data_IF_691555502778
#
_entry.id   IF_691555502778
#
_cell.length_a   1.000
_cell.length_b   1.000
_cell.length_c   1.000
_cell.angle_alpha   90.00
_cell.angle_beta   90.00
_cell.angle_gamma   90.00
#
_symmetry.space_group_name_H-M   'P 1'
#
loop_
_entity.id
_entity.type
_entity.pdbx_description
1 polymer ?
#
# COMPACT_ATOMS: atom_id res chain seq x y z
N UNK A 1 -7.71 -5.31 -17.02
CA UNK A 1 -7.01 -3.69 -17.87
C UNK A 1 -5.50 -3.86 -18.15
N UNK A 2 -5.50 -4.01 -19.19
CA UNK A 2 -4.02 -4.15 -19.33
C UNK A 2 -2.85 -3.10 -19.51
N UNK A 3 -1.77 -2.42 -18.39
CA UNK A 3 -1.22 -1.39 -17.97
C UNK A 3 -0.28 -1.82 -19.38
N UNK A 4 -0.25 -0.60 -20.48
CA UNK A 4 0.94 -0.72 -21.42
C UNK A 4 2.08 0.12 -20.40
N UNK A 5 2.97 -0.89 -20.53
CA UNK A 5 4.40 0.25 -19.88
C UNK A 5 4.36 0.87 -21.27
N UNK A 6 4.49 2.53 -20.78
CA UNK A 6 4.91 3.45 -21.90
C UNK A 6 6.19 3.47 -21.78
N UNK A 7 6.74 2.95 -22.77
CA UNK A 7 8.22 3.03 -22.90
C UNK A 7 8.31 4.41 -23.47
N UNK A 8 8.49 5.72 -23.04
CA UNK A 8 9.03 6.97 -23.45
C UNK A 8 10.66 6.50 -23.85
N UNK A 9 10.90 5.82 -25.48
CA UNK A 9 12.64 6.12 -25.64
C UNK A 9 12.43 7.32 -26.64
N UNK A 10 13.10 8.38 -26.17
CA UNK A 10 13.76 9.23 -27.30
C UNK A 10 14.72 8.91 -27.65
N UNK A 11 14.58 8.48 -29.48
CA UNK A 11 15.64 7.91 -29.80
C UNK A 11 16.42 9.25 -30.51
N UNK A 12 17.19 9.78 -29.63
CA UNK A 12 18.35 10.66 -30.60
C UNK A 12 18.60 10.71 -32.38
N UNK A 13 18.02 10.87 -33.27
CA UNK A 13 18.15 11.24 -34.46
C UNK A 13 19.85 12.38 -34.69
N UNK A 14 20.73 10.79 -34.49
CA UNK A 14 21.94 11.69 -35.00
C UNK A 14 22.95 10.68 -34.63
N UNK A 15 23.78 9.95 -35.93
CA UNK A 15 24.67 8.54 -36.13
C UNK A 15 25.47 8.86 -35.26
N UNK A 16 26.10 8.61 -33.66
CA UNK A 16 26.78 8.58 -33.40
C UNK A 16 26.39 7.57 -31.93
N UNK A 17 26.96 6.53 -32.11
CA UNK A 17 27.55 5.60 -30.84
C UNK A 17 27.25 5.79 -29.50
N UNK A 18 26.25 6.42 -28.85
CA UNK A 18 25.84 6.85 -27.96
C UNK A 18 25.83 5.62 -27.07
N UNK A 19 26.87 5.34 -26.45
CA UNK A 19 26.36 4.36 -25.12
C UNK A 19 25.67 4.92 -24.30
N UNK A 20 24.37 3.88 -24.38
CA UNK A 20 22.95 3.67 -23.80
C UNK A 20 22.94 4.60 -22.24
N UNK A 21 22.90 5.84 -21.99
CA UNK A 21 23.03 6.45 -20.26
C UNK A 21 22.04 5.52 -19.82
N UNK A 22 22.35 4.26 -18.73
CA UNK A 22 22.21 3.51 -18.18
C UNK A 22 21.54 3.86 -17.04
N UNK A 23 19.92 4.84 -17.66
CA UNK A 23 18.95 5.23 -17.09
C UNK A 23 19.30 6.81 -16.66
N UNK A 24 20.82 7.18 -16.54
CA UNK A 24 20.90 8.69 -16.26
C UNK A 24 19.63 9.98 -16.91
N UNK A 25 19.47 10.74 -15.90
CA UNK A 25 18.31 11.51 -16.53
C UNK A 25 16.87 10.80 -17.13
N UNK A 26 16.55 9.87 -16.41
CA UNK A 26 15.01 9.82 -16.58
C UNK A 26 14.50 9.41 -14.81
N UNK A 27 13.26 9.51 -15.22
CA UNK A 27 12.53 9.73 -14.03
C UNK A 27 11.75 8.40 -14.42
N UNK A 28 11.00 7.57 -13.62
CA UNK A 28 10.44 6.34 -13.92
C UNK A 28 9.26 6.22 -12.62
N UNK A 29 8.08 5.72 -13.44
CA UNK A 29 6.63 5.85 -12.38
C UNK A 29 6.48 4.34 -12.29
N UNK A 30 6.69 3.91 -10.49
CA UNK A 30 6.44 2.83 -10.77
C UNK A 30 5.05 2.46 -9.89
N UNK A 31 3.82 2.17 -10.54
CA UNK A 31 2.74 2.44 -9.56
C UNK A 31 1.83 1.06 -9.69
N UNK A 32 2.58 -0.21 -9.90
CA UNK A 32 2.08 -1.34 -10.09
C UNK A 32 3.24 -2.43 -9.24
N UNK A 33 2.74 -2.70 -7.64
CA UNK A 33 3.79 -3.64 -7.49
C UNK A 33 3.56 -5.10 -7.49
N UNK A 34 3.97 -5.85 -8.82
CA UNK A 34 3.95 -7.15 -8.92
C UNK A 34 5.19 -7.45 -8.16
N UNK A 35 4.45 -8.42 -7.40
CA UNK A 35 6.12 -9.13 -6.94
C UNK A 35 6.40 -10.32 -7.65
N UNK A 36 7.82 -10.22 -8.18
CA UNK A 36 8.49 -10.34 -9.46
C UNK A 36 8.86 -11.56 -8.29
N UNK A 37 8.53 -13.27 -8.82
CA UNK A 37 9.30 -14.10 -8.39
C UNK A 37 10.55 -14.05 -8.54
N UNK A 38 11.23 -14.02 -8.01
CA UNK A 38 12.48 -13.59 -7.39
C UNK A 38 14.10 -14.11 -8.43
N UNK A 39 13.15 -13.99 -9.96
CA UNK A 39 14.17 -14.28 -11.44
C UNK A 39 14.01 -13.14 -12.02
N UNK A 40 13.34 -11.90 -12.01
CA UNK A 40 13.37 -10.45 -12.43
C UNK A 40 14.07 -9.34 -11.87
N UNK A 41 14.67 -9.58 -10.74
CA UNK A 41 15.12 -8.33 -9.97
C UNK A 41 16.64 -8.18 -10.63
N UNK A 42 17.16 -9.45 -10.95
CA UNK A 42 18.57 -8.69 -11.63
C UNK A 42 18.84 -8.10 -12.77
N UNK A 43 18.36 -8.58 -14.15
CA UNK A 43 18.38 -8.13 -15.17
C UNK A 43 16.97 -6.27 -15.02
N UNK A 44 16.97 -6.72 -14.53
CA UNK A 44 15.95 -4.98 -14.41
C UNK A 44 17.02 -3.91 -13.45
N UNK A 45 17.69 -4.48 -12.18
CA UNK A 45 18.35 -3.66 -11.30
C UNK A 45 19.79 -3.50 -12.24
N UNK A 46 20.15 -3.96 -13.34
CA UNK A 46 21.47 -3.80 -14.03
C UNK A 46 21.19 -2.66 -14.77
N UNK A 47 20.19 -2.62 -15.82
CA UNK A 47 19.67 -1.78 -16.68
C UNK A 47 19.07 -0.30 -15.52
N UNK A 48 18.19 -0.43 -14.88
CA UNK A 48 17.86 0.66 -13.89
C UNK A 48 18.65 1.87 -12.99
N UNK A 49 20.14 1.12 -12.63
CA UNK A 49 21.26 1.83 -11.32
C UNK A 49 20.86 3.13 -11.52
N UNK A 50 21.05 4.20 -12.47
CA UNK A 50 21.18 5.33 -12.85
C UNK A 50 19.64 6.09 -13.10
N UNK A 51 18.76 5.54 -13.06
CA UNK A 51 17.44 6.08 -13.47
C UNK A 51 16.86 6.58 -11.94
N UNK A 52 16.60 7.39 -11.47
CA UNK A 52 15.61 8.32 -10.41
C UNK A 52 14.05 7.01 -10.32
N UNK A 53 13.60 6.68 -9.54
CA UNK A 53 12.08 5.91 -9.55
C UNK A 53 11.31 6.86 -8.37
N UNK A 54 10.23 6.97 -8.56
CA UNK A 54 8.95 7.88 -8.14
C UNK A 54 8.31 6.76 -8.45
N UNK A 55 8.34 5.40 -7.13
CA UNK A 55 7.45 4.49 -7.29
C UNK A 55 7.11 4.24 -5.64
N UNK A 56 5.90 3.78 -5.52
CA UNK A 56 5.21 2.92 -4.13
C UNK A 56 5.97 1.55 -3.84
N UNK A 57 5.28 1.10 -2.29
CA UNK A 57 5.72 0.24 -1.57
C UNK A 57 7.21 0.16 -1.72
N UNK A 58 7.80 1.31 -1.12
CA UNK A 58 9.50 1.18 -0.82
C UNK A 58 9.96 0.40 0.45
N UNK A 59 10.96 -0.18 -0.10
CA UNK A 59 11.44 -0.57 1.84
C UNK A 59 12.86 0.14 2.06
N UNK A 60 13.23 0.00 3.55
CA UNK A 60 14.61 0.93 3.79
C UNK A 60 16.06 -0.09 2.82
N UNK A 61 15.68 -1.37 2.18
CA UNK A 61 16.56 -1.86 1.45
C UNK A 61 16.35 -1.53 0.11
N UNK A 62 15.33 -1.04 -0.90
CA UNK A 62 15.23 -0.79 -2.04
C UNK A 62 14.72 0.75 -2.34
N UNK A 63 14.79 1.32 -1.10
CA UNK A 63 14.79 3.07 -1.59
C UNK A 63 16.47 3.57 -1.62
N UNK A 64 16.28 4.28 -2.63
CA UNK A 64 17.81 5.31 -2.45
C UNK A 64 17.63 6.47 -2.11
N UNK A 65 17.84 6.55 -0.83
CA UNK A 65 17.73 8.18 -0.23
C UNK A 65 18.38 9.07 -1.00
N UNK A 66 17.76 10.56 -1.16
CA UNK A 66 18.21 11.48 -1.56
C UNK A 66 18.10 11.33 -3.47
N UNK A 67 17.64 10.17 -3.62
CA UNK A 67 17.38 9.95 -5.20
C UNK A 67 16.61 9.21 -5.73
N UNK A 68 15.68 8.51 -5.18
CA UNK A 68 14.51 8.22 -5.59
C UNK A 68 13.48 8.81 -4.91
N UNK A 69 11.99 8.69 -5.34
CA UNK A 69 10.82 9.51 -5.03
C UNK A 69 9.86 8.78 -3.97
N UNK A 70 9.72 8.42 -2.79
CA UNK A 70 8.48 7.30 -2.33
C UNK A 70 7.36 8.13 -2.26
N UNK A 71 6.55 7.31 -3.48
CA UNK A 71 5.06 7.76 -3.56
C UNK A 71 3.81 7.07 -2.91
N UNK A 72 2.75 7.81 -2.38
CA UNK A 72 1.57 7.49 -1.66
C UNK A 72 1.07 6.54 -3.11
N UNK A 73 0.40 4.99 -2.42
CA UNK A 73 -0.24 4.38 -3.16
C UNK A 73 -2.08 4.88 -3.41
N UNK A 74 -2.03 4.75 -4.68
CA UNK A 74 -3.50 5.40 -5.00
C UNK A 74 -4.48 4.28 -4.31
N UNK A 75 -5.23 4.77 -3.74
CA UNK A 75 -7.02 3.68 -3.22
C UNK A 75 -8.07 4.43 -4.42
N UNK A 76 -8.63 3.74 -5.49
CA UNK A 76 -9.82 4.07 -5.70
C UNK A 76 -10.97 4.91 -4.59
N UNK A 77 -10.66 4.52 -3.65
CA UNK A 77 -11.61 4.65 -2.39
C UNK A 77 -11.54 6.29 -2.35
N UNK A 78 -10.44 6.46 -2.35
CA UNK A 78 -10.48 8.23 -2.51
C UNK A 78 -10.77 8.69 -3.18
N UNK A 79 -11.65 8.31 -4.32
CA UNK A 79 -11.82 9.19 -5.70
C UNK A 79 -12.95 9.66 -5.37
N UNK A 80 -14.70 9.26 -4.07
CA UNK A 80 -15.30 9.64 -4.15
C UNK A 80 -15.53 9.86 -1.88
N UNK A 81 -14.69 9.98 -1.46
CA UNK A 81 -14.69 10.32 0.21
C UNK A 81 -15.88 11.29 0.34
N UNK A 82 -16.82 9.89 1.39
CA UNK A 82 -17.82 10.46 2.09
C UNK A 82 -17.18 10.55 3.29
N UNK A 83 -17.34 11.97 4.07
CA UNK A 83 -17.14 11.66 5.46
C UNK A 83 -18.54 12.06 5.89
N UNK A 84 -18.77 10.60 6.63
CA UNK A 84 -19.71 11.60 8.02
C UNK A 84 -19.34 11.64 9.24
N UNK A 85 -19.18 13.18 9.27
CA UNK A 85 -18.64 13.48 10.78
C UNK A 85 -19.58 13.13 12.10
N UNK A 86 -20.87 12.45 11.63
CA UNK A 86 -21.71 12.30 12.56
C UNK A 86 -21.51 10.89 13.16
N UNK A 87 -20.51 10.19 12.66
CA UNK A 87 -20.40 8.33 12.97
C UNK A 87 -19.53 8.83 14.16
N UNK A 88 -19.75 8.14 15.05
CA UNK A 88 -19.55 7.85 16.36
C UNK A 88 -18.69 6.36 16.42
N UNK A 89 -17.04 6.59 16.97
CA UNK A 89 -16.55 5.08 17.01
C UNK A 89 -16.63 4.37 17.75
N UNK A 90 -17.42 2.83 17.43
CA UNK A 90 -17.71 2.24 17.95
C UNK A 90 -16.72 1.31 18.32
N UNK A 91 -15.35 0.81 17.57
CA UNK A 91 -14.06 -0.16 17.65
C UNK A 91 -13.23 0.71 17.87
N UNK A 92 -12.43 -0.09 18.93
CA UNK A 92 -10.71 1.28 19.66
C UNK A 92 -9.85 0.46 18.41
N UNK A 93 -9.74 -0.79 18.44
CA UNK A 93 -8.37 -0.95 16.88
C UNK A 93 -9.01 -2.00 16.20
N UNK A 94 -8.81 -2.09 15.06
CA UNK A 94 -9.42 -2.59 14.06
C UNK A 94 -7.97 -3.19 12.99
N UNK A 95 -8.26 -4.47 12.93
CA UNK A 95 -7.53 -4.54 11.33
C UNK A 95 -8.31 -4.92 10.20
N UNK A 96 -8.47 -4.44 9.36
CA UNK A 96 -9.49 -4.26 7.66
C UNK A 96 -8.65 -4.72 6.76
N UNK A 97 -7.76 -5.25 6.91
CA UNK A 97 -6.64 -5.55 5.11
C UNK A 97 -7.04 -7.24 5.21
N UNK A 98 -7.58 -7.05 3.88
CA UNK A 98 -7.64 -8.66 3.19
C UNK A 98 -6.55 -9.02 2.59
N UNK A 99 -6.47 -10.36 2.71
CA UNK A 99 -5.03 -11.11 2.16
C UNK A 99 -3.78 -10.50 3.19
N UNK A 100 -3.79 -10.48 4.65
CA UNK A 100 -2.69 -10.75 4.81
C UNK A 100 -2.05 -11.75 5.18
N UNK A 101 -0.71 -11.60 5.79
CA UNK A 101 -0.07 -13.47 5.58
C UNK A 101 -0.42 -14.10 6.68
N UNK A 102 -0.97 -15.75 6.42
CA UNK A 102 -1.99 -16.48 7.01
C UNK A 102 -1.68 -16.48 8.79
N UNK A 103 0.12 -16.50 9.31
CA UNK A 103 0.85 -16.91 10.38
C UNK A 103 0.42 -15.27 11.00
N UNK A 104 0.69 -14.47 10.00
CA UNK A 104 0.30 -12.80 10.95
C UNK A 104 -1.18 -13.02 11.22
N UNK A 105 -2.17 -13.74 10.28
CA UNK A 105 -3.55 -13.24 10.46
C UNK A 105 -3.92 -14.23 11.94
N UNK A 106 -3.31 -15.65 12.10
CA UNK A 106 -3.34 -16.24 12.89
C UNK A 106 -3.49 -15.67 14.29
N UNK A 107 -1.94 -14.81 14.60
CA UNK A 107 -1.46 -14.01 15.46
C UNK A 107 -2.78 -13.23 16.00
N UNK A 108 -3.07 -12.19 15.11
CA UNK A 108 -4.18 -11.25 15.06
C UNK A 108 -5.36 -11.79 15.85
N UNK A 109 -5.86 -13.33 15.17
CA UNK A 109 -6.71 -13.58 15.80
C UNK A 109 -6.97 -14.12 17.45
N UNK A 110 -5.65 -14.53 17.52
CA UNK A 110 -5.68 -15.07 19.36
C UNK A 110 -5.57 -13.47 19.95
N UNK A 111 -4.82 -12.44 19.15
CA UNK A 111 -4.90 -11.10 20.02
C UNK A 111 -6.66 -11.05 20.36
N UNK A 112 -7.41 -11.20 19.02
CA UNK A 112 -8.55 -10.52 19.46
C UNK A 112 -9.48 -11.50 20.62
N UNK A 113 -9.00 -12.65 21.06
CA UNK A 113 -9.95 -13.61 21.73
C UNK A 113 -9.31 -13.24 23.21
N UNK A 114 -7.99 -12.25 23.00
CA UNK A 114 -7.32 -11.78 24.41
C UNK A 114 -8.06 -10.31 24.86
N UNK A 115 -8.31 -9.79 23.96
CA UNK A 115 -9.03 -8.41 23.76
C UNK A 115 -10.14 -8.59 23.11
N UNK A 116 -11.47 -8.81 23.39
CA UNK A 116 -12.48 -9.22 22.82
C UNK A 116 -13.31 -7.77 22.84
N UNK A 117 -13.62 -6.45 23.34
CA UNK A 117 -13.67 -5.64 23.46
C UNK A 117 -12.61 -4.43 22.55
N UNK A 118 -11.51 -4.88 22.59
CA UNK A 118 -11.03 -3.66 22.03
C UNK A 118 -10.13 -3.79 20.50
N UNK A 119 -10.12 -5.07 20.18
CA UNK A 119 -9.25 -5.55 18.94
C UNK A 119 -10.70 -5.97 18.19
N UNK A 120 -10.61 -5.67 17.29
CA UNK A 120 -11.93 -6.39 15.94
C UNK A 120 -10.92 -6.86 14.73
N UNK A 121 -11.24 -7.93 14.43
CA UNK A 121 -10.76 -8.26 12.75
C UNK A 121 -11.76 -8.89 12.10
N UNK A 122 -11.73 -7.63 10.90
CA UNK A 122 -12.56 -7.41 9.26
C UNK A 122 -11.88 -8.34 8.56
N UNK A 123 -12.58 -9.30 7.80
CA UNK A 123 -12.12 -9.93 7.10
C UNK A 123 -12.62 -10.10 5.68
N UNK A 124 -12.10 -10.65 4.84
CA UNK A 124 -13.18 -10.93 3.65
C UNK A 124 -14.21 -11.72 3.94
N UNK A 125 -15.67 -11.37 3.02
CA UNK A 125 -16.83 -12.09 3.67
C UNK A 125 -16.53 -13.69 2.84
N UNK A 126 -16.58 -14.93 3.26
CA UNK A 126 -16.53 -15.91 2.71
C UNK A 126 -18.27 -16.13 2.00
N UNK A 127 -18.27 -16.55 0.91
CA UNK A 127 -19.65 -16.95 0.30
C UNK A 127 -20.48 -15.70 -0.41
N UNK A 128 -20.36 -14.55 0.11
CA UNK A 128 -20.41 -13.39 -1.12
C UNK A 128 -19.76 -13.62 -2.01
N UNK A 129 -19.75 -12.92 -3.31
CA UNK A 129 -18.96 -12.39 -4.34
C UNK A 129 -17.93 -11.89 -3.78
N UNK A 130 -17.06 -12.86 -4.13
CA UNK A 130 -15.49 -12.32 -3.25
C UNK A 130 -14.65 -11.48 -3.91
N UNK A 131 -15.20 -10.79 -5.18
CA UNK A 131 -15.09 -9.89 -5.89
C UNK A 131 -14.93 -8.30 -5.47
N UNK A 132 -16.09 -8.08 -4.19
CA UNK A 132 -16.24 -7.27 -3.83
C UNK A 132 -15.25 -6.32 -2.30
N UNK A 133 -14.32 -5.56 -3.19
CA UNK A 133 -13.12 -5.18 -2.21
C UNK A 133 -13.79 -4.45 -0.97
N UNK A 134 -14.88 -3.75 -1.32
CA UNK A 134 -15.50 -3.18 -0.28
C UNK A 134 -16.13 -3.77 0.76
N UNK A 135 -16.40 -5.06 0.49
CA UNK A 135 -17.17 -5.17 1.94
C UNK A 135 -16.01 -6.38 2.86
N UNK A 136 -16.64 -5.99 3.83
CA UNK A 136 -15.48 -6.84 5.18
C UNK A 136 -16.68 -7.33 6.25
N UNK A 137 -16.34 -8.64 6.57
CA UNK A 137 -17.41 -9.41 7.66
C UNK A 137 -16.21 -9.56 8.67
N UNK A 138 -17.01 -9.64 9.87
CA UNK A 138 -16.96 -10.15 11.43
C UNK A 138 -17.68 -11.05 11.89
N UNK A 139 -17.58 -11.80 12.51
CA UNK A 139 -18.48 -12.64 13.00
C UNK A 139 -19.77 -12.99 12.49
N UNK A 140 -19.48 -13.43 11.11
CA UNK A 140 -20.81 -13.51 9.98
C UNK A 140 -21.59 -12.44 9.61
N UNK A 141 -21.63 -10.96 10.35
CA UNK A 141 -22.10 -9.71 10.18
C UNK A 141 -21.18 -9.04 8.77
N UNK A 142 -21.68 -8.57 7.89
CA UNK A 142 -21.34 -7.73 6.65
C UNK A 142 -21.16 -5.77 7.23
N UNK A 143 -20.25 -5.62 6.70
CA UNK A 143 -20.13 -4.35 7.16
C UNK A 143 -19.62 -3.77 5.27
N UNK A 144 -19.36 -2.69 5.07
CA UNK A 144 -18.96 -1.93 4.34
C UNK A 144 -17.35 -1.19 4.82
N UNK A 145 -16.54 -1.55 3.91
CA UNK A 145 -15.26 -0.88 4.32
C UNK A 145 -14.93 0.16 4.81
N UNK A 146 -15.98 1.07 4.27
CA UNK A 146 -15.62 2.52 4.66
C UNK A 146 -16.48 3.04 6.23
N UNK A 147 -16.97 2.01 6.21
CA UNK A 147 -18.34 2.50 7.19
C UNK A 147 -17.25 1.55 8.62
N UNK A 148 -16.51 0.58 8.20
CA UNK A 148 -15.58 -0.17 9.80
C UNK A 148 -14.11 1.03 9.81
N UNK A 149 -13.78 2.14 8.86
CA UNK A 149 -12.51 2.47 8.86
C UNK A 149 -13.55 3.61 9.60
N UNK A 150 -14.45 4.38 9.19
CA UNK A 150 -15.01 5.47 9.97
C UNK A 150 -15.46 5.63 11.28
N UNK A 151 -15.57 4.51 11.97
CA UNK A 151 -16.46 3.81 12.80
C UNK A 151 -15.41 3.32 14.13
N UNK A 152 -13.71 3.58 13.46
CA UNK A 152 -12.57 2.89 14.43
C UNK A 152 -11.53 3.89 14.74
N UNK A 153 -11.20 4.09 15.50
CA UNK A 153 -9.97 5.33 16.17
C UNK A 153 -8.62 4.53 15.29
N UNK A 154 -8.66 3.20 15.59
CA UNK A 154 -7.42 2.95 14.97
C UNK A 154 -7.05 2.14 14.16
N UNK A 155 -6.80 1.84 13.23
CA UNK A 155 -6.45 0.91 12.10
C UNK A 155 -4.92 0.25 11.97
N UNK A 156 -4.94 -0.48 12.08
CA UNK A 156 -3.43 -1.59 11.86
C UNK A 156 -3.43 -1.67 10.44
N UNK A 157 -2.14 -1.06 10.10
CA UNK A 157 -1.44 -0.69 8.89
C UNK A 157 -0.23 -2.00 8.97
N UNK A 158 -0.70 -3.37 8.69
CA UNK A 158 0.43 -4.33 8.72
C UNK A 158 0.75 -4.60 7.13
N UNK A 159 2.13 -5.27 7.16
CA UNK A 159 2.69 -5.72 5.40
C UNK A 159 1.56 -6.74 4.72
N UNK A 160 1.54 -6.06 3.96
CA UNK A 160 0.60 -6.84 3.07
C UNK A 160 1.53 -8.07 1.84
N UNK A 161 1.06 -8.69 1.33
CA UNK A 161 1.76 -9.66 0.31
C UNK A 161 1.92 -8.83 -0.88
N UNK A 162 1.30 -8.30 -1.21
CA UNK A 162 1.27 -7.74 -2.73
C UNK A 162 0.78 -6.43 -3.52
N UNK A 163 -0.02 -5.55 -2.23
CA UNK A 163 -0.88 -4.27 -2.28
C UNK A 163 0.24 -3.21 -1.09
N UNK A 164 0.43 -2.64 -1.80
CA UNK A 164 1.35 -0.90 -1.26
C UNK A 164 0.25 -0.71 -0.18
N UNK A 165 0.58 -0.04 0.73
CA UNK A 165 -0.03 0.46 1.61
C UNK A 165 -1.15 2.05 1.02
N UNK A 166 -2.23 1.30 0.58
CA UNK A 166 -3.66 2.39 0.65
C UNK A 166 -4.32 2.32 1.78
N UNK A 167 -4.12 1.20 2.56
CA UNK A 167 -4.50 1.14 3.81
C UNK A 167 -4.42 2.36 4.61
N UNK A 168 -3.26 2.77 4.60
CA UNK A 168 -2.26 3.83 5.20
C UNK A 168 -2.75 5.49 4.59
N UNK A 169 -3.57 5.44 3.83
CA UNK A 169 -4.48 6.27 2.74
C UNK A 169 -5.71 6.47 3.24
N UNK A 170 -6.12 5.51 3.35
CA UNK A 170 -7.54 5.04 3.45
C UNK A 170 -7.63 5.40 5.19
N UNK A 171 -6.94 5.04 5.78
CA UNK A 171 -6.80 4.92 7.02
C UNK A 171 -7.33 6.59 7.68
N UNK A 172 -6.07 7.33 7.25
CA UNK A 172 -5.78 8.72 7.32
C UNK A 172 -7.48 9.49 6.45
N UNK A 173 -7.81 9.31 5.12
CA UNK A 173 -8.70 9.93 4.79
C UNK A 173 -9.81 9.63 5.13
N UNK A 174 -10.48 8.32 6.10
CA UNK A 174 -11.73 8.35 6.82
C UNK A 174 -11.43 8.11 7.96
N UNK A 175 -10.24 9.28 8.67
CA UNK A 175 -9.83 9.47 10.43
C UNK A 175 -9.53 8.34 10.76
N UNK A 176 -8.92 7.54 10.45
CA UNK A 176 -9.06 6.55 11.41
C UNK A 176 -7.37 6.46 11.56
N UNK A 177 -7.04 6.11 12.61
CA UNK A 177 -5.50 6.61 13.02
C UNK A 177 -4.60 5.30 12.82
N UNK A 178 -3.32 5.67 11.85
CA UNK A 178 -3.04 4.64 11.38
C UNK A 178 -2.12 3.50 12.90
N UNK A 179 -2.09 2.53 12.96
CA UNK A 179 -0.65 2.25 13.69
C UNK A 179 -0.27 1.06 12.64
N UNK A 180 1.22 1.71 12.67
CA UNK A 180 1.88 0.64 11.15
C UNK A 180 2.89 -0.74 11.84
N UNK A 181 2.35 -1.47 11.41
CA UNK A 181 3.14 -2.75 11.93
C UNK A 181 4.11 -3.05 10.53
N UNK A 182 5.02 -2.14 10.44
CA UNK A 182 5.73 -2.78 9.18
C UNK A 182 7.14 -2.08 9.29
N UNK A 183 8.29 -3.21 9.71
CA UNK A 183 9.55 -2.01 10.16
C UNK A 183 10.16 -1.79 8.94
N UNK A 184 10.78 -2.15 8.00
CA UNK A 184 11.35 -2.03 6.77
C UNK A 184 10.32 -0.47 5.94
N UNK A 185 9.06 -0.58 6.42
CA UNK A 185 8.54 0.70 5.24
C UNK A 185 9.12 1.94 5.24
N UNK A 186 9.03 2.29 3.88
CA UNK A 186 9.33 3.73 3.80
C UNK A 186 8.32 4.75 3.52
N UNK A 187 8.34 5.65 4.19
CA UNK A 187 6.70 6.18 4.18
C UNK A 187 6.25 7.13 2.88
N UNK A 188 5.24 7.39 2.28
CA UNK A 188 5.18 8.29 1.45
C UNK A 188 5.88 9.74 1.63
N UNK A 189 6.44 10.31 0.68
CA UNK A 189 7.19 11.53 0.30
C UNK A 189 8.04 11.86 1.89
N UNK A 190 8.75 10.66 2.39
CA UNK A 190 9.83 10.24 3.74
C UNK A 190 10.98 11.73 3.81
N UNK A 191 11.19 12.06 2.44
CA UNK A 191 12.07 13.33 2.21
C UNK A 191 11.68 14.67 2.61
N UNK A 192 10.43 14.74 2.93
CA UNK A 192 9.59 16.20 2.64
C UNK A 192 8.59 15.91 3.92
N UNK A 193 7.88 15.57 4.12
CA UNK A 193 7.14 14.94 5.35
C UNK A 193 8.15 14.21 6.60
N UNK A 194 7.80 14.66 7.33
CA UNK A 194 8.21 14.41 8.88
C UNK A 194 7.56 13.47 9.53
N UNK A 195 7.03 12.05 9.45
CA UNK A 195 6.17 11.38 10.18
C UNK A 195 6.24 11.05 11.75
N UNK A 196 7.38 11.78 11.97
CA UNK A 196 7.80 11.68 13.48
C UNK A 196 7.34 12.65 14.75
N UNK A 197 7.05 13.84 14.02
CA UNK A 197 6.31 15.12 14.46
C UNK A 197 4.92 15.40 14.85
#
# INVERSE_FOLDING_TARGET
MYAKSYKMMHKSRNGTTTTQRKGRNHLLFQYIFEPTNNVQKSEIDERLNQAMIAGVGFTKYTFRRNFDISLPVFSSLLYDIKNDARKTRKYFVISSQANTNPDIHKDLLNLQQMYPNELYIFDTCLGLNSTNKFLRCTNNQVHTYTDVLQTSSFCLVLKGENFGLSILLEALAYGCIPVILYDSIVMPFDEVIDWHR
#
